data_IF_042635207466
#
_entry.id   IF_042635207466
#
_cell.length_a   1.000
_cell.length_b   1.000
_cell.length_c   1.000
_cell.angle_alpha   90.00
_cell.angle_beta   90.00
_cell.angle_gamma   90.00
#
_symmetry.space_group_name_H-M   'P 1'
#
loop_
_entity.id
_entity.type
_entity.pdbx_description
1 polymer ?
#
# COMPACT_ATOMS: atom_id res chain seq x y z
N UNK A 1 7.90 -11.91 -21.01
CA UNK A 1 9.26 -11.79 -20.67
C UNK A 1 9.78 -11.69 -19.25
N UNK A 2 10.70 -11.70 -18.98
CA UNK A 2 10.09 -11.75 -16.90
C UNK A 2 10.35 -10.57 -17.08
N UNK A 3 10.90 -9.41 -17.72
CA UNK A 3 11.21 -8.45 -17.07
C UNK A 3 10.63 -7.35 -17.79
N UNK A 4 9.44 -7.28 -18.46
CA UNK A 4 8.72 -6.56 -19.55
C UNK A 4 8.09 -5.57 -18.72
N UNK A 5 7.70 -6.06 -17.58
CA UNK A 5 6.97 -5.04 -17.13
C UNK A 5 7.35 -4.38 -15.43
N UNK A 6 8.73 -4.28 -15.54
CA UNK A 6 9.74 -4.27 -14.85
C UNK A 6 9.83 -2.67 -14.40
N UNK A 7 9.07 -2.08 -13.36
CA UNK A 7 8.84 -0.70 -12.70
C UNK A 7 10.24 -0.44 -11.86
N UNK A 8 11.03 0.75 -12.63
CA UNK A 8 12.46 0.81 -12.11
C UNK A 8 12.27 1.60 -10.29
N UNK A 9 13.44 0.97 -9.79
CA UNK A 9 13.27 1.20 -8.70
C UNK A 9 14.19 2.33 -8.12
N UNK A 10 13.67 3.22 -6.77
CA UNK A 10 14.65 4.29 -6.99
C UNK A 10 14.80 3.98 -5.12
N UNK A 11 16.01 3.64 -4.26
CA UNK A 11 16.26 4.16 -2.77
C UNK A 11 17.55 4.65 -2.61
N UNK A 12 17.30 4.91 -1.34
CA UNK A 12 19.04 5.64 -0.09
C UNK A 12 19.08 3.81 0.38
N UNK A 13 20.16 3.10 0.49
CA UNK A 13 21.13 2.46 0.91
C UNK A 13 21.46 3.07 1.97
N UNK A 14 21.41 1.86 3.31
CA UNK A 14 22.15 2.53 4.69
C UNK A 14 23.52 2.06 4.21
N UNK A 15 24.84 3.22 4.46
CA UNK A 15 26.05 2.60 4.24
C UNK A 15 26.32 2.21 5.22
N UNK A 16 27.46 1.12 4.64
CA UNK A 16 28.47 0.70 6.00
C UNK A 16 29.51 0.40 5.43
N UNK A 17 30.50 0.16 6.04
CA UNK A 17 31.82 -0.07 5.98
C UNK A 17 32.65 -0.46 6.81
N UNK A 18 33.65 -2.08 6.27
CA UNK A 18 33.98 -2.86 7.14
C UNK A 18 35.18 -2.75 8.32
N UNK A 19 35.69 -0.82 7.79
CA UNK A 19 36.91 -0.41 9.06
C UNK A 19 36.16 0.74 9.61
N UNK A 20 36.78 1.04 10.83
CA UNK A 20 36.37 2.11 11.55
C UNK A 20 36.60 3.36 11.13
N UNK A 21 35.61 4.12 10.39
CA UNK A 21 36.03 4.65 9.69
C UNK A 21 35.44 6.45 10.36
N UNK A 22 36.15 7.59 10.98
CA UNK A 22 35.96 8.76 11.57
C UNK A 22 35.11 9.67 11.06
N UNK A 23 35.10 9.36 9.49
CA UNK A 23 34.24 10.19 8.50
C UNK A 23 33.17 10.08 8.50
N UNK A 24 32.28 11.06 8.07
CA UNK A 24 30.56 11.07 7.45
C UNK A 24 30.82 9.78 6.93
N UNK A 25 29.77 8.47 6.27
CA UNK A 25 29.64 7.18 5.12
C UNK A 25 29.16 8.94 4.15
N UNK A 26 29.47 8.34 2.87
CA UNK A 26 29.02 9.15 1.59
C UNK A 26 27.78 8.71 1.35
N UNK A 27 26.69 9.58 1.35
CA UNK A 27 25.29 9.30 0.38
C UNK A 27 25.31 8.58 -0.92
N UNK A 28 24.66 7.51 -1.03
CA UNK A 28 24.44 6.90 -2.18
C UNK A 28 23.10 7.20 -2.83
N UNK A 29 22.91 6.66 -3.84
CA UNK A 29 21.39 6.41 -4.57
C UNK A 29 21.76 5.36 -5.25
N UNK A 30 20.68 4.54 -5.29
CA UNK A 30 20.71 3.43 -5.70
C UNK A 30 19.64 3.25 -7.25
N UNK A 31 19.54 2.70 -7.86
CA UNK A 31 18.53 2.46 -9.27
C UNK A 31 18.77 1.47 -9.81
N UNK A 32 17.31 0.21 -9.56
CA UNK A 32 17.38 -0.99 -10.23
C UNK A 32 16.40 -0.84 -11.01
N UNK A 33 16.64 -1.23 -12.94
CA UNK A 33 16.00 -1.34 -13.63
C UNK A 33 16.21 -2.47 -14.82
N UNK A 34 15.04 -2.68 -15.35
CA UNK A 34 15.39 -3.85 -16.49
C UNK A 34 16.50 -3.21 -17.67
N UNK A 35 17.12 -3.32 -18.02
CA UNK A 35 17.80 -3.01 -19.76
C UNK A 35 17.18 -3.72 -20.74
N UNK A 36 17.00 -4.56 -20.54
CA UNK A 36 16.24 -5.98 -21.60
C UNK A 36 15.49 -6.86 -20.82
N UNK A 37 14.33 -7.69 -21.63
CA UNK A 37 13.98 -8.56 -21.21
C UNK A 37 14.38 -9.49 -20.21
N UNK A 38 15.80 -9.52 -20.08
CA UNK A 38 16.77 -10.72 -19.50
C UNK A 38 17.79 -10.59 -18.49
N UNK A 39 17.62 -9.16 -18.27
CA UNK A 39 19.00 -8.51 -17.58
C UNK A 39 18.39 -7.45 -16.67
N UNK A 40 18.81 -7.47 -15.28
CA UNK A 40 18.25 -6.18 -14.20
C UNK A 40 19.76 -5.94 -14.03
N UNK A 41 19.66 -4.43 -14.43
CA UNK A 41 20.80 -3.55 -14.01
C UNK A 41 20.49 -2.71 -12.65
N UNK A 42 21.29 -3.14 -11.73
CA UNK A 42 21.32 -2.30 -10.11
C UNK A 42 22.57 -1.48 -10.24
N UNK A 43 22.53 0.10 -10.22
CA UNK A 43 23.55 1.39 -10.08
C UNK A 43 23.44 1.77 -8.78
N UNK A 44 24.20 1.98 -8.13
CA UNK A 44 24.88 2.55 -6.50
C UNK A 44 25.56 3.78 -7.36
N UNK A 45 25.30 5.26 -6.95
CA UNK A 45 26.15 5.83 -6.96
C UNK A 45 26.03 7.46 -5.94
N UNK A 46 27.27 7.54 -5.36
CA UNK A 46 27.01 9.48 -4.51
C UNK A 46 27.51 10.26 -5.33
N UNK A 47 27.63 9.81 -7.10
CA UNK A 47 27.48 11.35 -7.42
C UNK A 47 28.98 12.51 -7.69
N UNK A 48 29.64 11.63 -6.75
CA UNK A 48 31.15 12.25 -6.93
C UNK A 48 31.88 11.64 -7.39
N UNK A 49 32.74 10.35 -6.80
CA UNK A 49 33.65 9.82 -6.99
C UNK A 49 33.86 8.16 -6.75
N UNK A 50 31.94 7.40 -6.93
CA UNK A 50 31.96 6.00 -6.47
C UNK A 50 30.83 5.96 -7.50
N UNK A 51 30.82 5.13 -8.55
CA UNK A 51 29.67 4.24 -9.20
C UNK A 51 29.71 2.75 -9.05
N UNK A 52 28.48 1.84 -8.82
CA UNK A 52 28.77 0.78 -8.56
C UNK A 52 27.98 0.08 -9.71
N UNK A 53 28.07 -1.14 -10.18
CA UNK A 53 27.06 -1.68 -10.92
C UNK A 53 26.88 -3.26 -10.42
N UNK A 54 25.91 -3.65 -10.58
CA UNK A 54 25.61 -5.02 -10.76
C UNK A 54 24.55 -5.16 -11.90
N UNK A 55 25.35 -6.15 -13.01
CA UNK A 55 23.98 -6.66 -14.22
C UNK A 55 23.96 -8.00 -13.81
N UNK A 56 22.49 -8.56 -14.04
CA UNK A 56 22.36 -9.55 -12.96
C UNK A 56 21.42 -10.51 -14.73
N UNK A 57 21.66 -11.32 -14.86
CA UNK A 57 20.84 -12.58 -15.93
C UNK A 57 19.44 -12.69 -15.04
N UNK A 58 18.68 -13.34 -15.47
CA UNK A 58 17.50 -14.07 -14.69
C UNK A 58 18.32 -15.61 -14.40
N UNK A 59 19.38 -16.38 -15.37
CA UNK A 59 20.10 -17.36 -14.47
C UNK A 59 21.05 -16.97 -12.94
N UNK A 60 21.96 -15.82 -13.15
CA UNK A 60 22.00 -15.37 -11.89
C UNK A 60 21.33 -15.05 -10.55
N UNK A 61 20.24 -14.77 -11.05
CA UNK A 61 19.02 -14.54 -10.11
C UNK A 61 18.55 -15.73 -9.82
N UNK A 62 18.69 -16.53 -10.65
CA UNK A 62 18.17 -18.61 -9.82
C UNK A 62 19.00 -18.99 -8.89
N UNK A 63 20.76 -18.53 -9.46
CA UNK A 63 22.02 -18.58 -8.51
C UNK A 63 21.90 -18.00 -7.53
N UNK A 64 21.42 -17.01 -7.12
CA UNK A 64 21.42 -16.06 -5.59
C UNK A 64 19.93 -16.40 -5.18
N UNK A 65 18.88 -17.30 -5.54
CA UNK A 65 17.80 -18.01 -5.09
C UNK A 65 18.02 -19.07 -4.49
N UNK A 66 18.82 -19.63 -5.09
CA UNK A 66 19.58 -21.38 -4.52
C UNK A 66 20.47 -20.84 -3.34
N UNK A 67 21.24 -19.95 -3.66
CA UNK A 67 21.78 -19.67 -2.52
C UNK A 67 21.53 -19.07 -0.87
N UNK A 68 20.60 -17.61 -1.52
CA UNK A 68 19.62 -17.62 -0.52
C UNK A 68 18.39 -18.46 0.14
N UNK A 69 18.62 -19.99 -0.29
CA UNK A 69 17.58 -21.00 0.07
C UNK A 69 16.01 -20.16 0.08
N UNK A 70 15.94 -19.97 -0.90
CA UNK A 70 14.57 -19.10 -1.17
C UNK A 70 14.11 -20.23 -1.81
N UNK A 71 12.82 -21.24 -1.29
CA UNK A 71 12.20 -22.21 -2.20
C UNK A 71 10.59 -21.86 -2.72
N UNK A 72 9.95 -22.23 -3.43
CA UNK A 72 8.75 -22.04 -4.12
C UNK A 72 9.03 -21.54 -5.40
N UNK A 73 8.05 -20.74 -6.11
CA UNK A 73 7.76 -20.53 -7.52
C UNK A 73 9.20 -19.11 -7.96
N UNK A 74 9.11 -19.14 -9.04
CA UNK A 74 10.24 -17.89 -9.95
C UNK A 74 9.36 -16.34 -9.32
N UNK A 75 8.34 -16.43 -9.79
CA UNK A 75 7.34 -15.19 -9.19
C UNK A 75 7.54 -14.96 -7.68
N UNK A 76 7.92 -15.66 -6.72
CA UNK A 76 7.75 -15.91 -5.28
C UNK A 76 9.26 -14.88 -5.31
N UNK A 77 9.97 -15.76 -5.28
CA UNK A 77 11.06 -15.24 -5.22
C UNK A 77 11.59 -14.09 -5.43
N UNK A 78 11.10 -13.58 -6.70
CA UNK A 78 11.47 -12.20 -7.90
C UNK A 78 10.59 -11.41 -6.97
N UNK A 79 9.70 -11.61 -6.35
CA UNK A 79 8.50 -10.44 -5.03
C UNK A 79 9.67 -10.31 -4.39
N UNK A 80 9.78 -11.63 -3.39
CA UNK A 80 10.67 -11.32 -2.23
C UNK A 80 12.31 -10.73 -2.85
N UNK A 81 12.98 -10.53 -4.12
CA UNK A 81 13.79 -10.04 -4.42
C UNK A 81 13.26 -8.11 -4.45
N UNK A 82 12.33 -8.13 -5.09
CA UNK A 82 11.86 -6.68 -5.16
C UNK A 82 11.37 -6.02 -4.07
N UNK A 83 11.17 -6.92 -3.08
CA UNK A 83 10.64 -6.77 -1.94
C UNK A 83 11.54 -5.69 -1.17
N UNK A 84 12.73 -6.68 -1.34
CA UNK A 84 14.51 -6.81 -0.31
C UNK A 84 14.87 -5.47 -0.72
N UNK A 85 14.88 -5.29 -1.36
CA UNK A 85 15.62 -4.09 -2.43
C UNK A 85 15.05 -2.26 -2.42
N UNK A 86 13.77 -3.00 -1.83
CA UNK A 86 13.05 -1.27 -1.49
C UNK A 86 12.75 -1.31 -0.01
N UNK A 87 13.46 -2.50 0.55
CA UNK A 87 13.18 -2.46 2.09
C UNK A 87 14.06 -1.09 3.52
N UNK A 88 13.61 -0.99 4.09
CA UNK A 88 14.54 -0.04 5.05
C UNK A 88 16.24 -0.40 5.31
N UNK A 89 15.49 -1.70 5.61
CA UNK A 89 17.10 -2.56 5.86
C UNK A 89 18.25 -3.04 4.67
N UNK A 90 17.65 -2.51 3.76
CA UNK A 90 18.79 -2.22 2.40
C UNK A 90 20.20 -1.61 2.49
N UNK A 91 21.23 -2.64 2.50
CA UNK A 91 22.26 -2.21 2.93
C UNK A 91 23.39 -1.98 1.79
N UNK A 92 24.50 -0.48 1.65
CA UNK A 92 25.64 -0.73 0.64
C UNK A 92 26.74 -0.95 1.73
N UNK A 93 27.42 -2.14 1.37
CA UNK A 93 28.68 -2.42 2.23
C UNK A 93 29.77 -2.06 1.22
N UNK A 94 30.63 -1.31 1.69
CA UNK A 94 31.79 -0.81 1.62
C UNK A 94 32.87 -1.17 1.85
N UNK A 95 34.19 -2.10 1.14
CA UNK A 95 35.00 -3.00 1.47
C UNK A 95 36.02 -2.06 1.00
N UNK A 96 37.42 -1.32 1.48
CA UNK A 96 38.72 -0.55 0.96
C UNK A 96 39.23 -0.79 2.20
N UNK A 97 40.80 -0.49 1.72
CA UNK A 97 42.09 -0.57 2.86
C UNK A 97 42.00 0.88 2.92
N UNK A 98 42.33 0.83 4.06
CA UNK A 98 42.94 2.43 5.08
C UNK A 98 43.68 3.37 3.78
N UNK A 99 42.48 4.18 3.88
CA UNK A 99 44.00 4.86 2.72
C UNK A 99 42.67 6.15 1.70
N UNK A 100 41.93 5.25 0.48
CA UNK A 100 41.48 6.72 -0.28
C UNK A 100 40.05 5.66 -1.35
N UNK A 101 40.08 4.66 -1.50
CA UNK A 101 39.19 4.00 -2.99
C UNK A 101 38.75 2.29 -2.12
N UNK A 102 37.64 2.37 -1.91
CA UNK A 102 36.79 1.40 -1.78
C UNK A 102 37.26 0.24 -2.84
N UNK A 103 37.39 -0.87 -2.50
CA UNK A 103 37.92 -1.68 -3.91
C UNK A 103 37.24 -2.56 -4.09
N UNK A 104 36.19 -2.84 -3.28
CA UNK A 104 35.18 -3.65 -3.62
C UNK A 104 33.29 -3.13 -2.69
N UNK A 105 32.55 -3.59 -3.02
CA UNK A 105 30.92 -3.10 -3.06
C UNK A 105 30.28 -4.00 -3.20
N UNK A 106 29.26 -4.56 -2.09
CA UNK A 106 28.01 -5.36 -2.34
C UNK A 106 26.77 -4.87 -1.55
N UNK A 107 25.87 -4.96 -2.27
CA UNK A 107 24.46 -5.06 -1.41
C UNK A 107 24.02 -6.30 -0.67
N UNK A 108 23.80 -5.62 -0.21
CA UNK A 108 22.63 -6.52 1.21
C UNK A 108 21.87 -6.43 1.50
N UNK A 109 20.69 -7.07 0.86
CA UNK A 109 19.00 -6.62 0.93
C UNK A 109 18.58 -8.09 1.70
N UNK A 110 17.33 -7.44 2.92
CA UNK A 110 16.57 -8.63 3.61
C UNK A 110 15.39 -7.98 3.32
N UNK A 111 14.51 -8.91 3.37
CA UNK A 111 12.96 -8.32 3.05
C UNK A 111 12.31 -7.59 4.65
N UNK A 112 12.91 -8.28 5.62
CA UNK A 112 12.65 -7.82 6.94
C UNK A 112 13.68 -8.60 7.53
N UNK A 113 13.93 -8.00 9.24
CA UNK A 113 15.25 -9.00 10.05
C UNK A 113 14.02 -10.14 10.34
N UNK A 114 15.09 -11.34 10.24
CA UNK A 114 14.97 -12.67 10.28
C UNK A 114 14.69 -13.75 9.39
N UNK A 115 14.26 -12.50 8.07
CA UNK A 115 14.35 -13.42 7.01
C UNK A 115 15.14 -13.58 6.54
N UNK A 116 16.08 -14.34 5.38
CA UNK A 116 16.79 -14.62 4.18
C UNK A 116 17.25 -13.77 3.56
N UNK A 117 18.94 -13.49 3.95
CA UNK A 117 19.26 -12.22 3.25
C UNK A 117 20.05 -12.90 1.34
N UNK A 118 19.99 -11.52 1.15
CA UNK A 118 20.35 -11.53 -0.65
C UNK A 118 21.97 -10.43 -0.20
N UNK A 119 22.98 -11.09 -1.30
CA UNK A 119 23.91 -10.57 -1.26
C UNK A 119 24.25 -10.41 -2.56
N UNK A 120 24.48 -9.07 -2.99
CA UNK A 120 24.97 -8.87 -4.44
C UNK A 120 25.99 -8.18 -4.83
N UNK A 121 27.54 -9.07 -5.22
CA UNK A 121 28.50 -7.82 -5.52
C UNK A 121 28.15 -7.32 -6.54
N UNK A 122 29.00 -6.09 -6.21
CA UNK A 122 28.89 -4.79 -7.16
C UNK A 122 30.38 -4.28 -7.89
N UNK A 123 30.27 -4.06 -9.15
CA UNK A 123 31.67 -3.89 -9.52
C UNK A 123 32.09 -2.30 -9.30
N UNK A 124 33.10 -1.61 -9.50
CA UNK A 124 33.10 -0.31 -9.17
C UNK A 124 33.48 0.26 -11.10
N UNK A 125 32.59 1.14 -11.40
CA UNK A 125 32.28 1.68 -12.35
C UNK A 125 34.06 2.67 -12.64
N UNK A 126 34.40 3.21 -13.93
CA UNK A 126 35.16 3.71 -13.92
C UNK A 126 34.60 5.17 -15.03
N UNK A 127 35.41 6.18 -15.04
CA UNK A 127 35.53 7.40 -15.57
C UNK A 127 34.16 7.57 -16.64
N UNK A 128 34.33 7.27 -17.71
CA UNK A 128 32.89 7.32 -18.90
C UNK A 128 31.43 6.60 -18.67
N UNK A 129 31.88 4.98 -18.07
CA UNK A 129 31.17 4.65 -17.24
C UNK A 129 30.40 4.85 -16.02
N UNK A 130 31.24 5.22 -15.37
CA UNK A 130 30.14 5.73 -14.19
C UNK A 130 29.44 7.24 -14.37
N UNK A 131 30.19 8.23 -15.63
CA UNK A 131 29.23 9.19 -15.96
C UNK A 131 28.08 8.53 -16.42
N UNK A 132 28.29 8.00 -17.53
CA UNK A 132 27.01 7.29 -18.48
C UNK A 132 25.78 6.74 -17.16
N UNK A 133 26.28 6.38 -16.27
CA UNK A 133 25.33 5.43 -15.36
C UNK A 133 25.15 6.58 -14.47
N UNK A 134 25.30 7.50 -13.78
CA UNK A 134 25.08 8.69 -13.11
C UNK A 134 24.02 9.55 -13.86
N UNK A 135 24.77 9.74 -15.40
CA UNK A 135 23.34 10.51 -16.02
C UNK A 135 21.99 9.81 -16.38
N UNK A 136 22.39 8.21 -16.42
CA UNK A 136 20.73 7.65 -16.91
C UNK A 136 20.32 8.18 -15.57
N UNK A 137 20.87 7.83 -13.85
CA UNK A 137 19.94 7.48 -13.14
C UNK A 137 19.84 8.67 -12.78
N UNK A 138 20.07 9.93 -13.21
CA UNK A 138 20.12 11.27 -13.15
C UNK A 138 18.34 11.35 -14.02
N UNK A 139 19.00 11.09 -15.39
CA UNK A 139 17.40 11.32 -16.02
C UNK A 139 15.98 10.59 -15.96
N UNK A 140 16.22 9.33 -15.37
CA UNK A 140 15.21 8.35 -15.05
C UNK A 140 14.86 8.87 -13.79
N UNK A 141 15.40 9.24 -12.53
CA UNK A 141 15.11 9.79 -11.11
C UNK A 141 14.12 11.04 -11.92
N UNK A 142 14.58 11.86 -13.20
CA UNK A 142 13.69 13.57 -12.75
C UNK A 142 12.36 13.20 -13.63
N UNK A 143 12.53 12.11 -14.56
CA UNK A 143 11.58 11.33 -15.28
C UNK A 143 10.15 10.67 -14.02
N UNK A 144 10.75 9.74 -13.62
CA UNK A 144 10.18 9.25 -11.87
C UNK A 144 9.25 10.80 -11.07
N UNK A 145 10.20 11.73 -11.22
CA UNK A 145 9.80 12.79 -10.01
C UNK A 145 8.50 13.50 -11.04
N UNK A 146 8.90 13.80 -12.50
CA UNK A 146 7.67 14.36 -13.32
C UNK A 146 6.29 13.47 -13.12
N UNK A 147 6.53 11.87 -12.93
CA UNK A 147 5.47 11.28 -13.49
C UNK A 147 4.45 11.46 -12.41
N UNK A 148 5.47 11.28 -11.02
CA UNK A 148 4.91 11.55 -9.76
C UNK A 148 3.75 12.31 -9.54
N UNK A 149 4.66 13.25 -9.70
CA UNK A 149 4.10 14.90 -9.33
C UNK A 149 3.14 15.09 -10.52
N UNK A 150 2.74 14.30 -11.56
CA UNK A 150 1.82 14.67 -12.51
C UNK A 150 0.47 14.08 -11.58
N UNK A 151 0.88 12.40 -11.54
CA UNK A 151 -0.04 12.02 -10.84
C UNK A 151 -0.87 12.71 -9.47
N UNK A 152 -0.01 13.19 -8.53
CA UNK A 152 -0.37 13.80 -7.99
C UNK A 152 -1.08 15.18 -7.72
N UNK A 153 -0.40 15.56 -8.67
CA UNK A 153 -1.89 16.98 -9.48
C UNK A 153 -3.09 16.35 -9.88
N UNK A 154 -2.91 15.33 -10.30
CA UNK A 154 -4.59 14.60 -10.64
C UNK A 154 -5.36 14.64 -9.69
N UNK A 155 -4.71 13.61 -9.18
CA UNK A 155 -5.56 13.03 -8.11
C UNK A 155 -5.67 14.08 -6.87
N UNK A 156 -5.47 15.31 -6.61
CA UNK A 156 -5.53 16.42 -6.18
C UNK A 156 -6.87 17.56 -6.81
N UNK A 157 -6.98 17.21 -8.01
CA UNK A 157 -7.97 17.81 -8.87
C UNK A 157 -8.84 17.40 -8.55
N UNK A 158 -9.12 15.68 -8.75
CA UNK A 158 -10.06 14.60 -8.44
C UNK A 158 -10.69 14.46 -6.84
N UNK A 159 -9.88 14.94 -5.66
CA UNK A 159 -10.21 15.35 -4.29
C UNK A 159 -11.04 16.59 -4.51
N UNK A 160 -10.55 17.39 -5.45
CA UNK A 160 -11.37 18.91 -5.48
C UNK A 160 -12.59 18.43 -5.72
N UNK A 161 -12.79 18.07 -6.83
CA UNK A 161 -14.06 17.28 -7.90
C UNK A 161 -15.20 16.77 -6.33
N UNK A 162 -14.53 15.89 -6.32
CA UNK A 162 -15.40 14.85 -4.96
C UNK A 162 -15.74 15.45 -3.75
N UNK A 163 -14.99 16.48 -3.39
CA UNK A 163 -15.42 17.34 -2.19
C UNK A 163 -16.57 18.38 -2.74
N UNK A 164 -16.17 19.14 -3.91
CA UNK A 164 -17.31 19.94 -4.40
C UNK A 164 -18.89 18.75 -4.58
N UNK A 165 -18.50 17.47 -5.49
CA UNK A 165 -20.19 16.94 -5.14
C UNK A 165 -20.89 15.94 -4.04
N UNK A 166 -19.89 15.92 -3.15
CA UNK A 166 -20.07 15.65 -1.47
C UNK A 166 -21.09 16.78 -0.86
N UNK A 167 -20.35 18.33 -0.93
CA UNK A 167 -21.17 18.82 -0.49
C UNK A 167 -22.35 20.02 -1.42
N UNK A 168 -22.30 19.17 -2.70
CA UNK A 168 -23.83 19.88 -3.23
C UNK A 168 -24.85 18.71 -2.96
N UNK A 169 -24.19 17.42 -2.67
CA UNK A 169 -25.21 16.18 -2.26
C UNK A 169 -25.66 16.55 -0.72
N UNK A 170 -24.79 16.53 0.12
CA UNK A 170 -25.68 17.14 1.11
C UNK A 170 -26.80 18.38 1.66
N UNK A 171 -25.91 19.03 0.37
CA UNK A 171 -27.17 20.21 0.28
C UNK A 171 -28.27 20.35 0.31
N UNK A 172 -28.56 19.16 -1.14
CA UNK A 172 -29.53 19.00 -1.28
C UNK A 172 -30.09 17.59 -0.83
N UNK A 173 -29.70 16.86 0.06
CA UNK A 173 -30.19 16.09 1.11
C UNK A 173 -30.81 17.04 2.37
N UNK A 174 -30.12 17.92 2.50
CA UNK A 174 -30.49 19.11 4.13
C UNK A 174 -31.74 19.15 3.38
N UNK A 175 -31.74 19.68 2.29
CA UNK A 175 -33.16 20.69 1.78
C UNK A 175 -34.26 19.57 1.40
N UNK A 176 -33.95 18.91 1.14
CA UNK A 176 -34.87 17.43 0.81
C UNK A 176 -35.43 17.34 2.61
N UNK A 177 -34.92 16.83 3.41
CA UNK A 177 -35.60 16.88 4.67
C UNK A 177 -36.08 17.98 5.04
N UNK A 178 -35.72 18.70 5.09
CA UNK A 178 -36.45 20.36 5.23
C UNK A 178 -37.85 20.40 4.53
N UNK A 179 -37.76 20.10 3.05
CA UNK A 179 -39.50 20.05 2.68
C UNK A 179 -39.94 18.88 3.04
N UNK A 180 -39.84 17.77 3.56
CA UNK A 180 -40.46 16.51 4.21
C UNK A 180 -40.59 17.33 5.80
N UNK A 181 -40.13 17.52 6.44
CA UNK A 181 -40.45 18.19 7.75
C UNK A 181 -42.16 19.18 7.53
N UNK A 182 -41.71 20.19 6.61
CA UNK A 182 -42.67 21.46 6.06
C UNK A 182 -43.97 20.28 5.72
N UNK A 183 -43.52 19.87 4.49
CA UNK A 183 -45.15 18.62 4.54
C UNK A 183 -45.61 17.73 5.63
N UNK A 184 -44.87 17.64 6.58
CA UNK A 184 -45.63 16.84 7.68
C UNK A 184 -46.32 18.11 8.49
N UNK A 185 -45.82 19.15 8.88
CA UNK A 185 -46.77 20.23 9.37
C UNK A 185 -48.14 20.69 8.66
N UNK A 186 -47.90 20.79 7.67
CA UNK A 186 -48.88 20.90 6.58
C UNK A 186 -50.53 20.00 6.66
N UNK A 187 -49.92 18.64 6.66
CA UNK A 187 -50.66 17.65 6.83
C UNK A 187 -51.42 17.56 8.60
N UNK A 188 -50.91 17.73 9.21
CA UNK A 188 -51.21 17.91 10.47
C UNK A 188 -52.04 18.96 10.90
N UNK A 189 -52.06 20.30 10.47
CA UNK A 189 -52.89 21.61 10.57
C UNK A 189 -53.67 21.88 9.61
N UNK A 190 -53.90 20.84 8.87
CA UNK A 190 -55.03 20.37 7.68
C UNK A 190 -56.19 19.56 8.49
N UNK A 191 -55.56 18.76 9.39
CA UNK A 191 -56.42 17.68 10.20
C UNK A 191 -57.03 18.65 11.09
N UNK A 192 -56.80 19.15 12.03
CA UNK A 192 -57.11 19.90 12.63
C UNK A 192 -58.15 20.93 12.48
N UNK A 193 -58.00 21.36 11.14
CA UNK A 193 -58.94 22.24 10.69
C UNK A 193 -60.37 21.63 10.09
N UNK A 194 -60.15 20.09 10.23
CA UNK A 194 -61.96 19.46 9.56
C UNK A 194 -62.06 19.17 10.59
N UNK A 195 -61.78 19.58 12.46
CA UNK A 195 -62.99 18.80 12.87
C UNK A 195 -63.96 19.75 13.93
N UNK A 196 -64.22 20.96 12.81
CA UNK A 196 -65.54 21.84 13.12
C UNK A 196 -66.02 21.44 11.66
N UNK A 197 -66.83 20.43 11.19
CA UNK A 197 -68.67 20.21 10.91
C UNK A 197 -69.38 19.35 11.10
N UNK A 198 -70.70 19.62 12.11
CA UNK A 198 -70.91 18.74 12.66
C UNK A 198 -72.23 17.99 11.96
N UNK A 199 -72.55 17.11 12.79
CA UNK A 199 -73.94 16.18 12.80
C UNK A 199 -74.16 15.18 11.47
N UNK A 200 -74.25 13.62 11.23
CA UNK A 200 -75.44 12.77 11.33
C UNK A 200 -75.61 11.89 11.39
N UNK A 201 -76.27 10.48 11.95
CA UNK A 201 -76.61 9.60 12.56
C UNK A 201 -76.85 8.19 11.64
N UNK A 202 -76.80 7.19 12.39
CA UNK A 202 -77.02 5.92 11.87
C UNK A 202 -77.89 5.23 10.64
N UNK A 203 -77.19 4.70 10.32
CA UNK A 203 -78.17 2.96 9.99
C UNK A 203 -77.28 1.72 9.56
N UNK A 204 -77.00 0.99 9.60
CA UNK A 204 -77.02 -0.76 9.68
C UNK A 204 -77.98 -1.65 10.40
N UNK A 205 -78.26 -2.60 9.77
CA UNK A 205 -77.92 -3.81 8.76
C UNK A 205 -78.55 -4.52 8.15
N UNK A 206 -77.44 -5.44 7.01
CA UNK A 206 -77.76 -6.99 7.54
C UNK A 206 -76.75 -8.03 6.65
N UNK A 207 -75.84 -8.37 7.00
CA UNK A 207 -74.89 -9.98 6.79
C UNK A 207 -75.40 -10.52 5.21
N UNK A 208 -74.32 -11.27 4.56
CA UNK A 208 -73.53 -12.76 4.73
C UNK A 208 -72.31 -12.36 4.53
N UNK A 209 -71.24 -12.41 5.32
CA UNK A 209 -70.36 -13.88 6.34
C UNK A 209 -69.82 -15.10 5.43
N UNK A 210 -68.59 -14.86 5.62
CA UNK A 210 -67.54 -16.26 5.49
C UNK A 210 -66.36 -15.27 6.38
N UNK A 211 -66.08 -15.74 7.41
CA UNK A 211 -65.16 -16.43 8.54
C UNK A 211 -63.50 -15.93 7.70
N UNK A 212 -62.42 -15.32 8.45
CA UNK A 212 -61.61 -15.68 9.44
C UNK A 212 -61.00 -16.89 9.41
N UNK A 213 -59.63 -17.07 9.87
CA UNK A 213 -59.01 -16.85 11.30
C UNK A 213 -57.52 -16.58 11.28
N UNK A 214 -57.14 -15.88 11.85
CA UNK A 214 -55.66 -15.68 13.00
C UNK A 214 -54.07 -14.56 12.28
N UNK A 215 -54.14 -13.68 12.98
CA UNK A 215 -53.95 -13.24 13.80
C UNK A 215 -52.36 -13.54 14.42
N UNK A 216 -51.91 -12.44 14.09
CA UNK A 216 -50.22 -12.31 15.42
C UNK A 216 -49.68 -10.81 15.19
N UNK A 217 -49.16 -10.17 16.01
CA UNK A 217 -48.96 -8.97 16.65
C UNK A 217 -47.25 -8.66 16.40
N UNK A 218 -46.76 -7.82 16.30
CA UNK A 218 -45.67 -6.82 15.77
C UNK A 218 -44.12 -7.71 16.56
N UNK A 219 -43.18 -7.23 16.50
CA UNK A 219 -41.66 -6.34 16.49
C UNK A 219 -40.53 -6.58 15.99
N UNK A 220 -40.16 -5.73 15.76
CA UNK A 220 -38.46 -4.96 15.78
C UNK A 220 -37.39 -5.85 15.34
N UNK A 221 -36.81 -4.76 14.39
CA UNK A 221 -35.30 -4.45 14.52
C UNK A 221 -34.51 -5.38 14.61
N UNK A 222 -33.80 -6.16 13.36
CA UNK A 222 -32.24 -6.26 13.84
C UNK A 222 -30.87 -5.87 13.36
N UNK A 223 -30.09 -5.54 13.89
CA UNK A 223 -28.72 -4.73 14.06
C UNK A 223 -28.01 -5.68 14.33
N UNK A 224 -26.63 -5.75 13.03
CA UNK A 224 -25.47 -6.99 13.25
C UNK A 224 -24.54 -6.64 14.34
N UNK A 225 -24.87 -7.04 15.73
CA UNK A 225 -23.85 -7.35 16.31
C UNK A 225 -22.57 -8.11 16.33
N UNK A 226 -21.60 -7.39 16.48
CA UNK A 226 -19.81 -7.70 16.76
C UNK A 226 -19.92 -8.79 17.95
N UNK A 227 -19.51 -9.96 17.63
CA UNK A 227 -19.28 -10.80 19.00
C UNK A 227 -17.61 -11.01 18.64
N UNK A 228 -16.78 -10.36 19.49
CA UNK A 228 -15.68 -10.31 20.63
C UNK A 228 -15.71 -11.86 21.16
N UNK A 229 -14.93 -12.82 20.40
CA UNK A 229 -14.94 -13.76 21.42
C UNK A 229 -13.20 -13.49 22.59
N UNK A 230 -13.72 -13.26 23.60
CA UNK A 230 -12.33 -13.31 24.54
C UNK A 230 -13.10 -14.55 25.39
N UNK A 231 -12.13 -15.84 25.50
CA UNK A 231 -11.85 -16.55 26.27
C UNK A 231 -10.72 -16.39 26.93
N UNK A 232 -11.02 -16.37 28.57
CA UNK A 232 -10.03 -16.43 29.69
C UNK A 232 -9.76 -17.55 30.11
N UNK A 233 -8.34 -17.75 30.40
CA UNK A 233 -7.83 -18.38 31.63
C UNK A 233 -7.61 -20.21 31.82
N UNK A 234 -6.90 -20.64 32.50
CA UNK A 234 -5.97 -22.18 33.15
C UNK A 234 -5.50 -23.49 32.06
N UNK A 235 -4.67 -23.68 32.61
CA UNK A 235 -4.10 -24.08 33.46
C UNK A 235 -2.43 -25.12 33.02
N UNK A 236 -1.74 -24.22 33.58
CA UNK A 236 -0.16 -24.72 33.94
C UNK A 236 -0.53 -26.85 34.18
N UNK A 237 0.18 -27.24 33.24
CA UNK A 237 0.45 -28.96 34.11
C UNK A 237 2.58 -29.01 33.46
N UNK A 238 3.56 -28.92 34.63
CA UNK A 238 4.74 -29.43 35.06
C UNK A 238 4.65 -30.83 34.94
N UNK A 239 5.26 -31.32 34.08
CA UNK A 239 5.71 -33.11 34.16
C UNK A 239 7.16 -32.49 33.83
N UNK A 240 7.63 -33.11 35.21
CA UNK A 240 9.08 -33.57 35.37
C UNK A 240 9.16 -34.88 35.06
N UNK A 241 10.32 -35.44 34.86
CA UNK A 241 10.51 -36.89 35.64
C UNK A 241 10.79 -38.03 34.59
N UNK A 242 11.48 -38.20 33.37
CA UNK A 242 12.53 -38.98 33.37
C UNK A 242 13.37 -39.27 32.87
#
# INVERSE_FOLDING_TARGET
MEFEDFEPIFCEPKVEFSAQSSSPLPQFLLHAYASDSSHLVIHAANFHSDTWEALLSVSQLEDIRDITGIGGSWSEFFDYFITSIKSADLKLVLEGNSGASYGKAKLVAQKSKGMPVISIPLTKLADTAAREAMSNLSLRLFNAFKSTKNSLNQEQEHNAQLTKAIAAEKAKSESMQLLEQRQKFQKTSALEKADVSTNGLQNSPEKQATRDTGSTKAKNRVVPAHRRTKVRGAQLCDNDES
#
